data_IF_133976038742
#
_entry.id   IF_133976038742
#
_cell.length_a   1.000
_cell.length_b   1.000
_cell.length_c   1.000
_cell.angle_alpha   90.00
_cell.angle_beta   90.00
_cell.angle_gamma   90.00
#
_symmetry.space_group_name_H-M   'P 1'
#
loop_
_entity.id
_entity.type
_entity.pdbx_description
1 polymer ?
#
# COMPACT_ATOMS: atom_id res chain seq x y z
N UNK A 1 29.33 -0.43 3.21
CA UNK A 1 28.39 0.64 2.21
C UNK A 1 28.13 1.89 3.46
N UNK A 2 28.15 3.37 2.45
CA UNK A 2 27.78 4.12 2.98
C UNK A 2 26.03 4.35 3.44
N UNK A 3 25.75 4.62 4.78
CA UNK A 3 24.45 4.91 4.84
C UNK A 3 24.41 6.10 4.04
N UNK A 4 22.62 5.64 3.44
CA UNK A 4 21.82 6.46 2.26
C UNK A 4 21.51 7.94 3.20
N UNK A 5 21.86 9.12 2.69
CA UNK A 5 21.47 10.29 3.44
C UNK A 5 19.85 10.54 3.94
N UNK A 6 20.39 10.96 4.91
CA UNK A 6 18.34 11.24 5.51
C UNK A 6 17.66 12.43 4.66
N UNK A 7 16.55 11.78 4.01
CA UNK A 7 15.77 12.96 3.39
C UNK A 7 15.63 14.60 4.05
N UNK A 8 15.78 15.88 3.37
CA UNK A 8 15.30 17.22 3.99
C UNK A 8 14.00 17.00 4.25
N UNK A 9 13.27 17.87 5.44
CA UNK A 9 11.85 17.86 5.71
C UNK A 9 11.22 18.30 4.61
N UNK A 10 10.06 17.57 4.65
CA UNK A 10 9.40 18.30 3.59
C UNK A 10 8.39 19.65 3.57
N UNK A 11 8.66 20.32 2.36
CA UNK A 11 7.53 21.47 2.74
C UNK A 11 6.58 21.59 2.30
N UNK A 12 6.14 20.67 2.09
CA UNK A 12 4.17 20.61 1.47
C UNK A 12 3.84 19.33 1.87
N UNK A 13 2.82 19.32 1.98
CA UNK A 13 1.79 18.12 1.98
C UNK A 13 1.20 17.18 0.18
N UNK A 14 2.25 18.10 -0.61
CA UNK A 14 1.59 18.04 -2.11
C UNK A 14 2.14 16.69 -2.67
N UNK A 15 2.75 15.68 -1.92
CA UNK A 15 2.67 13.86 -2.49
C UNK A 15 2.01 12.91 -1.81
N UNK A 16 0.96 14.17 -0.35
CA UNK A 16 0.22 13.02 0.25
C UNK A 16 -0.35 12.74 -0.19
N UNK A 17 -0.44 11.08 0.38
CA UNK A 17 -2.00 10.51 0.26
C UNK A 17 -3.00 9.81 1.06
N UNK A 18 -3.83 10.39 1.59
CA UNK A 18 -4.49 9.49 3.09
C UNK A 18 -5.10 8.49 2.46
N UNK A 19 -4.75 7.18 3.51
CA UNK A 19 -5.41 6.05 3.12
C UNK A 19 -6.41 5.66 3.89
N UNK A 20 -7.22 5.43 3.41
CA UNK A 20 -8.81 4.95 4.16
C UNK A 20 -9.06 4.42 5.16
N UNK A 21 -7.91 3.30 4.96
CA UNK A 21 -7.32 2.96 6.43
C UNK A 21 -7.40 3.33 7.53
N UNK A 22 -6.58 4.43 7.47
CA UNK A 22 -6.25 5.71 8.35
C UNK A 22 -7.86 5.84 9.25
N UNK A 23 -8.89 6.03 8.56
CA UNK A 23 -10.00 6.18 8.93
C UNK A 23 -11.15 5.15 8.74
N UNK A 24 -10.93 4.40 9.32
CA UNK A 24 -11.67 2.65 8.89
C UNK A 24 -12.98 3.19 9.57
N UNK A 25 -13.89 4.23 10.40
CA UNK A 25 -14.93 4.28 11.31
C UNK A 25 -15.52 4.85 10.12
N UNK A 26 -14.91 6.08 9.44
CA UNK A 26 -15.86 7.25 8.32
C UNK A 26 -16.07 6.54 7.12
N UNK A 27 -17.06 6.63 6.19
CA UNK A 27 -17.58 6.36 5.16
C UNK A 27 -16.40 6.90 4.13
N UNK A 28 -16.23 6.04 2.61
CA UNK A 28 -15.26 6.84 1.70
C UNK A 28 -15.91 8.68 1.22
N UNK A 29 -17.00 8.52 1.25
CA UNK A 29 -17.36 9.94 1.43
C UNK A 29 -17.27 11.51 2.43
N UNK A 30 -17.31 10.33 3.78
CA UNK A 30 -16.59 11.40 4.55
C UNK A 30 -15.28 11.75 4.17
N UNK A 31 -14.57 10.95 4.27
CA UNK A 31 -13.13 11.07 3.75
C UNK A 31 -12.83 11.89 2.54
N UNK A 32 -13.14 11.72 1.40
CA UNK A 32 -13.03 12.11 0.50
C UNK A 32 -13.01 14.02 0.38
N UNK A 33 -14.36 14.06 1.13
CA UNK A 33 -15.08 15.38 1.57
C UNK A 33 -14.12 16.11 2.81
N UNK A 34 -13.28 15.59 3.74
CA UNK A 34 -12.86 15.71 4.69
C UNK A 34 -11.27 16.25 4.37
N UNK A 35 -10.64 15.23 3.36
CA UNK A 35 -9.19 15.30 2.39
C UNK A 35 -9.54 16.51 1.59
N UNK A 36 -10.16 16.72 0.88
CA UNK A 36 -10.76 17.97 -0.05
C UNK A 36 -10.84 19.69 0.79
N UNK A 37 -11.55 19.19 1.72
CA UNK A 37 -11.13 20.67 3.15
C UNK A 37 -9.75 20.98 3.61
N UNK A 38 -9.63 19.77 3.84
CA UNK A 38 -7.94 19.49 4.66
C UNK A 38 -6.80 19.95 3.49
N UNK A 39 -7.23 20.18 2.49
CA UNK A 39 -6.34 20.05 1.64
C UNK A 39 -5.22 19.07 1.07
N UNK A 40 -6.03 17.68 1.60
CA UNK A 40 -4.86 17.04 0.81
C UNK A 40 -5.07 16.15 -0.72
N UNK A 41 -3.80 16.50 -1.31
CA UNK A 41 -4.22 16.08 -2.72
C UNK A 41 -4.69 14.56 -3.14
N UNK A 42 -4.17 13.67 -2.69
CA UNK A 42 -4.88 12.46 -3.07
C UNK A 42 -5.26 11.47 -1.62
N UNK A 43 -5.84 10.34 -2.60
CA UNK A 43 -6.43 9.25 -1.61
C UNK A 43 -6.14 7.89 -1.89
N UNK A 44 -5.98 7.27 -0.77
CA UNK A 44 -6.26 5.26 -1.38
C UNK A 44 -7.55 5.16 -0.74
N UNK A 45 -8.05 4.10 -1.32
CA UNK A 45 -9.33 3.80 -1.39
C UNK A 45 -9.21 1.92 -0.76
N UNK A 46 -10.11 1.57 0.02
CA UNK A 46 -10.28 0.25 -0.04
C UNK A 46 -11.64 -0.44 -0.68
N UNK A 47 -11.54 -1.53 -1.03
CA UNK A 47 -12.63 -2.30 -1.62
C UNK A 47 -13.56 -2.57 -1.19
N UNK A 48 -13.78 -2.68 0.24
CA UNK A 48 -14.88 -2.82 1.10
C UNK A 48 -15.48 -1.86 1.15
N UNK A 49 -14.89 -0.35 1.29
CA UNK A 49 -15.59 1.09 1.06
C UNK A 49 -15.85 1.29 0.07
N UNK A 50 -14.93 0.96 -1.23
CA UNK A 50 -15.79 1.58 -2.43
C UNK A 50 -17.02 0.92 -2.56
N UNK A 51 -17.22 -0.71 -2.17
CA UNK A 51 -18.27 -1.51 -2.47
C UNK A 51 -19.54 -0.93 -1.32
N UNK A 52 -19.20 -0.64 -0.50
CA UNK A 52 -20.53 0.35 0.29
C UNK A 52 -20.92 1.76 -0.40
N UNK A 53 -19.70 2.15 -1.10
CA UNK A 53 -20.02 3.68 -1.79
C UNK A 53 -20.79 3.53 -3.17
N UNK A 54 -20.38 2.30 -3.80
CA UNK A 54 -20.59 2.12 -4.94
C UNK A 54 -19.77 2.82 -6.17
N UNK A 55 -18.91 2.15 -6.85
CA UNK A 55 -17.74 2.29 -8.06
C UNK A 55 -18.10 3.45 -8.56
N UNK A 56 -19.19 3.49 -9.08
CA UNK A 56 -19.17 5.22 -10.32
C UNK A 56 -19.83 6.12 -9.70
N UNK A 57 -20.19 6.19 -8.59
CA UNK A 57 -20.49 6.93 -7.20
C UNK A 57 -19.35 7.88 -6.89
N UNK A 58 -18.38 6.70 -6.24
CA UNK A 58 -16.78 6.63 -5.82
C UNK A 58 -16.13 7.67 -6.99
N UNK A 59 -16.23 7.43 -8.45
CA UNK A 59 -15.83 7.35 -9.13
C UNK A 59 -15.98 9.16 -9.28
N UNK A 60 -16.66 9.40 -9.42
CA UNK A 60 -17.58 11.40 -9.34
C UNK A 60 -17.25 12.06 -8.75
N UNK A 61 -17.37 11.28 -6.95
CA UNK A 61 -16.90 11.69 -5.72
C UNK A 61 -15.56 12.33 -5.61
N UNK A 62 -14.53 11.41 -6.61
CA UNK A 62 -13.23 11.70 -6.52
C UNK A 62 -12.81 12.88 -7.34
N UNK A 63 -13.25 12.75 -8.61
CA UNK A 63 -13.56 13.40 -9.81
C UNK A 63 -13.66 14.85 -8.99
N UNK A 64 -14.99 15.32 -8.59
CA UNK A 64 -15.89 16.09 -8.22
C UNK A 64 -15.26 16.95 -7.05
N UNK A 65 -14.33 16.01 -6.35
CA UNK A 65 -13.58 16.81 -5.15
C UNK A 65 -11.97 17.11 -5.61
N UNK A 66 -11.98 17.03 -7.14
CA UNK A 66 -9.95 17.16 -7.39
C UNK A 66 -9.16 16.60 -6.67
N UNK A 67 -9.64 15.01 -5.87
CA UNK A 67 -8.69 14.36 -5.64
C UNK A 67 -8.25 13.14 -6.87
N UNK A 68 -6.44 12.94 -6.53
CA UNK A 68 -5.97 11.95 -7.55
C UNK A 68 -6.43 10.86 -6.51
N UNK A 69 -6.06 9.59 -7.03
CA UNK A 69 -6.21 7.91 -6.02
C UNK A 69 -5.09 7.33 -6.37
N UNK A 70 -4.03 7.47 -5.35
CA UNK A 70 -2.69 6.62 -5.16
C UNK A 70 -2.92 5.05 -5.44
N UNK A 71 -4.20 4.69 -4.84
CA UNK A 71 -3.99 2.92 -5.04
C UNK A 71 -5.15 2.51 -4.81
N UNK A 72 -6.08 1.58 -4.86
CA UNK A 72 -6.98 0.76 -4.20
C UNK A 72 -6.05 -0.92 -3.63
N UNK A 73 -6.64 -0.68 -2.47
CA UNK A 73 -6.42 -2.02 -1.39
C UNK A 73 -7.58 -2.62 -1.42
N UNK A 74 -7.50 -3.94 -1.25
CA UNK A 74 -6.45 -4.70 -1.64
C UNK A 74 -7.02 -5.86 -3.12
N UNK A 75 -6.16 -6.21 -3.94
CA UNK A 75 -5.99 -7.80 -4.83
C UNK A 75 -4.88 -8.85 -4.22
N UNK A 76 -5.00 -9.54 -4.84
CA UNK A 76 -4.01 -10.82 -3.97
C UNK A 76 -4.71 -11.83 -3.14
N UNK A 77 -4.15 -12.27 -2.74
CA UNK A 77 -4.79 -13.52 -1.74
C UNK A 77 -5.03 -14.87 -2.64
N UNK A 78 -3.89 -14.97 -3.80
CA UNK A 78 -3.68 -16.29 -4.93
C UNK A 78 -3.68 -17.45 -4.00
N UNK A 79 -3.04 -17.73 -2.97
CA UNK A 79 -2.91 -19.02 -2.84
C UNK A 79 -3.84 -20.01 -2.37
N UNK A 80 -4.17 -21.32 -2.93
CA UNK A 80 -5.89 -22.17 -2.53
C UNK A 80 -5.28 -23.50 -2.58
N UNK A 81 -5.79 -24.44 -1.70
CA UNK A 81 -5.93 -24.91 -2.41
C UNK A 81 -6.34 -25.94 -3.55
N UNK A 82 -7.29 -25.45 -4.35
CA UNK A 82 -7.93 -26.53 -4.95
C UNK A 82 -7.97 -25.59 -6.43
N UNK A 83 -7.93 -25.76 -7.79
CA UNK A 83 -8.26 -25.03 -8.65
C UNK A 83 -9.17 -24.60 -9.06
N UNK A 84 -10.93 -24.77 -8.41
CA UNK A 84 -11.51 -23.95 -8.86
C UNK A 84 -11.67 -22.51 -7.28
N UNK A 85 -11.03 -23.00 -6.50
CA UNK A 85 -10.40 -21.58 -5.69
C UNK A 85 -9.38 -20.91 -6.13
N UNK A 86 -8.41 -20.95 -6.38
CA UNK A 86 -7.57 -20.38 -7.22
C UNK A 86 -8.38 -19.55 -8.54
N UNK A 87 -9.06 -20.25 -9.68
CA UNK A 87 -9.49 -19.69 -10.66
C UNK A 87 -10.88 -18.24 -9.83
N UNK A 88 -11.74 -18.62 -9.19
CA UNK A 88 -12.11 -17.65 -8.08
C UNK A 88 -11.55 -16.23 -7.61
N UNK A 89 -9.65 -16.62 -7.32
CA UNK A 89 -9.04 -15.76 -6.64
C UNK A 89 -8.78 -15.11 -7.82
N UNK A 90 -8.29 -15.45 -9.38
CA UNK A 90 -8.13 -14.75 -10.09
C UNK A 90 -9.42 -13.61 -11.07
N UNK A 91 -10.06 -14.12 -10.69
CA UNK A 91 -11.85 -13.61 -11.27
C UNK A 91 -11.70 -12.29 -10.28
N UNK A 92 -11.46 -12.03 -9.13
CA UNK A 92 -11.64 -11.77 -7.59
C UNK A 92 -10.57 -10.85 -8.15
N UNK A 93 -9.34 -10.85 -8.70
CA UNK A 93 -8.46 -9.55 -8.63
C UNK A 93 -8.43 -8.88 -10.16
N UNK A 94 -9.51 -9.76 -11.28
CA UNK A 94 -9.94 -8.89 -12.10
C UNK A 94 -10.89 -7.97 -12.14
N UNK A 95 -12.16 -8.44 -11.28
CA UNK A 95 -12.60 -7.19 -10.46
C UNK A 95 -12.15 -5.76 -9.95
N UNK A 96 -10.81 -6.50 -8.95
CA UNK A 96 -10.61 -5.73 -8.23
C UNK A 96 -9.58 -4.48 -9.49
N UNK A 97 -9.05 -4.93 -10.69
CA UNK A 97 -8.08 -4.19 -11.45
C UNK A 97 -9.14 -2.95 -12.18
N UNK A 98 -10.57 -3.66 -12.51
CA UNK A 98 -11.51 -2.87 -13.04
C UNK A 98 -12.22 -1.49 -11.86
N UNK A 99 -12.17 -1.72 -10.73
CA UNK A 99 -12.44 -0.83 -9.83
C UNK A 99 -11.11 -0.26 -9.63
N UNK A 100 -10.45 -0.37 -9.44
CA UNK A 100 -9.20 0.52 -9.51
C UNK A 100 -9.34 1.62 -10.78
N UNK A 101 -9.03 0.81 -12.06
CA UNK A 101 -9.28 1.69 -13.11
C UNK A 101 -10.59 2.25 -13.19
N UNK A 102 -11.38 2.11 -12.62
CA UNK A 102 -12.85 2.90 -12.53
C UNK A 102 -12.75 4.25 -11.83
N UNK A 103 -12.02 3.89 -11.11
CA UNK A 103 -11.44 5.37 -9.60
C UNK A 103 -10.22 5.76 -9.98
N UNK A 104 -9.39 5.36 -10.97
CA UNK A 104 -8.69 6.49 -11.93
C UNK A 104 -7.26 6.34 -10.73
N UNK A 105 -7.27 5.09 -10.18
CA UNK A 105 -6.17 4.71 -9.54
C UNK A 105 -4.94 4.19 -9.83
N UNK A 106 -3.94 4.54 -9.64
CA UNK A 106 -2.21 4.48 -10.23
C UNK A 106 -2.04 3.37 -10.24
N UNK A 107 -2.59 2.35 -9.15
CA UNK A 107 -1.87 1.37 -8.37
C UNK A 107 -3.03 0.46 -7.46
N UNK A 108 -3.19 -0.46 -7.76
CA UNK A 108 -3.42 -2.31 -7.04
C UNK A 108 -2.72 -2.73 -6.30
N UNK A 109 -2.81 -2.85 -4.89
CA UNK A 109 -2.10 -3.37 -4.20
C UNK A 109 -2.23 -4.86 -3.83
N UNK A 110 -1.13 -5.46 -3.67
CA UNK A 110 -1.40 -7.06 -3.59
C UNK A 110 -0.67 -7.51 -2.51
N UNK A 111 -1.66 -7.86 -1.43
CA UNK A 111 -1.71 -8.41 -0.37
C UNK A 111 -1.31 -9.99 -0.76
N UNK A 112 -0.49 -10.33 -1.46
CA UNK A 112 -0.72 -12.05 -1.89
C UNK A 112 -0.94 -12.87 -1.56
N UNK A 113 -1.55 -13.32 0.12
CA UNK A 113 -2.37 -14.24 0.73
C UNK A 113 -1.01 -15.48 1.26
N UNK A 114 -1.30 -16.23 2.59
CA UNK A 114 -0.77 -16.91 3.10
C UNK A 114 -1.11 -18.26 2.38
N UNK A 115 0.41 -19.23 2.71
CA UNK A 115 0.20 -20.71 2.32
C UNK A 115 -1.23 -21.20 2.87
N UNK A 116 -1.81 -21.56 2.08
CA UNK A 116 -3.44 -22.58 2.34
C UNK A 116 -2.72 -23.84 2.94
N UNK A 117 -1.94 -24.23 3.24
CA UNK A 117 -1.12 -25.82 3.87
C UNK A 117 0.31 -25.40 4.96
N UNK A 118 1.00 -26.61 4.78
CA UNK A 118 2.51 -26.11 5.15
C UNK A 118 3.57 -25.50 4.09
N UNK A 119 3.66 -25.66 3.07
CA UNK A 119 4.11 -25.10 1.48
C UNK A 119 4.12 -24.11 0.98
N UNK A 120 4.67 -23.36 1.70
CA UNK A 120 5.16 -22.09 1.44
C UNK A 120 5.97 -21.67 0.58
N UNK A 121 6.63 -22.40 -0.11
CA UNK A 121 7.43 -22.71 -1.29
C UNK A 121 6.11 -23.09 -2.27
N UNK A 122 5.22 -23.97 -2.40
CA UNK A 122 4.26 -23.64 -3.27
C UNK A 122 2.88 -22.98 -3.29
N UNK A 123 3.00 -22.30 -2.32
CA UNK A 123 2.39 -20.65 -1.97
C UNK A 123 3.18 -19.50 -2.54
N UNK A 124 4.00 -19.58 -2.71
CA UNK A 124 5.38 -18.23 -3.15
C UNK A 124 5.09 -18.57 -5.05
N UNK A 125 4.91 -19.92 -5.25
CA UNK A 125 4.74 -20.10 -7.20
C UNK A 125 3.29 -19.76 -7.52
N UNK A 126 2.23 -20.14 -6.79
CA UNK A 126 0.30 -19.87 -6.88
C UNK A 126 0.65 -18.06 -7.05
N UNK A 127 1.48 -17.27 -6.21
CA UNK A 127 1.27 -16.12 -5.85
C UNK A 127 1.85 -15.25 -7.69
N UNK A 128 3.21 -16.55 -7.87
CA UNK A 128 3.52 -16.03 -9.46
C UNK A 128 2.79 -16.11 -10.25
N UNK A 129 2.61 -17.15 -10.45
CA UNK A 129 1.38 -17.53 -11.35
C UNK A 129 0.32 -16.94 -11.53
N UNK A 130 -0.50 -16.22 -10.05
CA UNK A 130 -1.17 -15.49 -10.19
C UNK A 130 -1.21 -14.23 -10.88
N UNK A 131 -0.07 -13.46 -9.95
CA UNK A 131 0.18 -12.33 -10.85
C UNK A 131 0.77 -12.31 -12.42
N UNK A 132 1.37 -13.58 -12.88
CA UNK A 132 1.27 -13.66 -14.35
C UNK A 132 0.18 -13.69 -15.35
N UNK A 133 -0.85 -14.37 -14.40
CA UNK A 133 -2.16 -14.37 -14.95
C UNK A 133 -2.75 -13.15 -15.07
N UNK A 134 -2.87 -12.23 -14.44
CA UNK A 134 -3.69 -11.06 -14.13
C UNK A 134 -2.96 -9.74 -14.96
N UNK A 135 -1.84 -9.74 -15.12
CA UNK A 135 -0.79 -8.66 -15.68
C UNK A 135 -1.19 -8.13 -16.43
N UNK A 136 -0.91 -8.77 -17.83
CA UNK A 136 -1.65 -8.46 -19.36
C UNK A 136 -3.19 -7.44 -19.17
N UNK A 137 -3.75 -8.02 -18.12
CA UNK A 137 -4.97 -7.33 -18.32
C UNK A 137 -5.35 -5.89 -17.27
N UNK A 138 -4.36 -5.78 -16.18
CA UNK A 138 -3.67 -4.87 -15.72
C UNK A 138 -3.59 -3.83 -16.20
N UNK A 139 -2.54 -4.14 -17.61
CA UNK A 139 -1.94 -3.23 -18.58
C UNK A 139 -2.64 -3.05 -19.44
N UNK A 140 -4.03 -3.72 -19.56
CA UNK A 140 -4.71 -3.15 -20.64
C UNK A 140 -5.63 -2.08 -20.32
N UNK A 141 -5.67 -2.23 -18.89
CA UNK A 141 -6.82 -1.54 -18.28
C UNK A 141 -5.57 0.05 -17.40
N UNK A 142 -4.76 0.41 -17.60
CA UNK A 142 -3.98 1.07 -17.18
C UNK A 142 -3.39 1.23 -15.62
N UNK A 143 -3.35 -0.33 -14.97
CA UNK A 143 -3.19 -0.57 -13.57
C UNK A 143 -2.33 -0.90 -13.66
N UNK A 144 -1.43 -0.19 -12.43
CA UNK A 144 0.30 -1.05 -12.05
C UNK A 144 -0.24 -2.25 -11.22
N UNK A 145 0.35 -3.56 -10.81
CA UNK A 145 0.08 -4.04 -9.93
C UNK A 145 1.45 -3.94 -8.82
N UNK A 146 1.11 -3.70 -7.81
CA UNK A 146 1.98 -3.29 -6.82
C UNK A 146 1.84 -4.21 -5.75
N UNK A 147 3.36 -5.15 -5.62
CA UNK A 147 3.88 -6.33 -4.58
C UNK A 147 3.86 -5.81 -3.07
N UNK A 148 3.10 -6.13 -2.23
CA UNK A 148 3.30 -5.58 -0.82
C UNK A 148 4.00 -6.87 -0.45
N UNK A 149 5.24 -6.28 -0.11
CA UNK A 149 5.66 -7.23 1.01
C UNK A 149 5.38 -6.86 2.28
N UNK A 150 5.36 -8.51 3.67
CA UNK A 150 4.21 -7.77 4.53
C UNK A 150 5.45 -8.73 5.55
N UNK A 151 5.15 -7.81 7.11
CA UNK A 151 6.47 -8.20 8.00
C UNK A 151 6.07 -9.46 8.51
N UNK A 152 7.29 -10.37 8.58
CA UNK A 152 6.86 -12.05 8.68
C UNK A 152 6.09 -12.46 9.74
N UNK A 153 5.61 -11.96 10.53
CA UNK A 153 4.51 -11.73 11.77
C UNK A 153 3.35 -12.50 10.95
N UNK A 154 2.94 -11.82 9.04
CA UNK A 154 2.17 -11.91 8.94
C UNK A 154 2.11 -13.23 8.15
N UNK A 155 3.13 -13.72 7.90
CA UNK A 155 3.28 -14.94 6.83
C UNK A 155 2.39 -16.02 6.94
N UNK A 156 1.63 -16.68 8.22
CA UNK A 156 0.87 -17.24 8.57
C UNK A 156 -0.62 -17.09 8.29
N UNK A 157 -0.84 -15.74 7.83
CA UNK A 157 -2.25 -15.41 7.94
C UNK A 157 -2.68 -14.46 6.70
N UNK A 158 -1.73 -13.64 6.16
CA UNK A 158 -2.21 -12.69 5.04
C UNK A 158 -1.17 -12.45 3.85
N UNK A 159 0.19 -12.78 4.12
CA UNK A 159 1.54 -12.85 2.74
C UNK A 159 2.45 -13.96 3.65
N UNK A 160 2.55 -14.57 1.79
CA UNK A 160 3.82 -15.51 1.87
C UNK A 160 4.75 -14.63 1.30
N UNK A 161 5.03 -14.05 0.86
CA UNK A 161 5.95 -12.69 0.44
C UNK A 161 6.10 -11.67 1.15
N UNK A 162 7.60 -11.49 1.84
CA UNK A 162 7.58 -10.90 3.47
C UNK A 162 8.88 -10.32 3.04
N UNK A 163 9.64 -10.46 2.31
CA UNK A 163 11.12 -9.20 2.14
C UNK A 163 10.82 -8.24 1.13
N UNK A 164 11.28 -7.81 1.04
CA UNK A 164 12.04 -6.67 -0.56
C UNK A 164 12.43 -7.38 -1.43
N UNK A 165 13.36 -8.20 -1.07
CA UNK A 165 14.03 -9.45 -1.73
C UNK A 165 13.33 -10.27 -2.68
N UNK A 166 11.97 -10.88 -2.22
CA UNK A 166 11.63 -11.82 -2.59
C UNK A 166 10.47 -11.15 -3.62
N UNK A 167 9.78 -9.89 -3.15
CA UNK A 167 8.47 -9.10 -3.99
C UNK A 167 9.26 -8.47 -5.06
N UNK A 168 10.95 -8.25 -5.23
CA UNK A 168 11.79 -7.56 -6.21
C UNK A 168 11.82 -8.57 -7.18
N UNK A 169 11.85 -9.63 -6.67
CA UNK A 169 12.38 -10.98 -7.53
C UNK A 169 11.40 -11.55 -8.18
N UNK A 170 10.10 -11.61 -7.69
CA UNK A 170 8.94 -11.60 -8.42
C UNK A 170 8.22 -10.63 -9.62
N UNK A 171 8.46 -9.27 -8.92
CA UNK A 171 8.81 -8.55 -9.85
C UNK A 171 9.05 -8.51 -11.32
N UNK A 172 10.48 -8.69 -10.97
CA UNK A 172 11.77 -8.72 -12.28
C UNK A 172 11.37 -10.36 -13.22
N UNK A 173 10.65 -11.29 -12.63
CA UNK A 173 9.92 -12.56 -13.53
C UNK A 173 8.60 -12.18 -13.75
N UNK A 174 8.13 -11.38 -13.87
CA UNK A 174 6.79 -10.95 -14.72
C UNK A 174 6.98 -9.48 -15.89
N UNK A 175 8.30 -9.03 -15.53
CA UNK A 175 8.04 -7.87 -16.72
C UNK A 175 7.20 -6.67 -16.22
N UNK A 176 6.25 -6.65 -16.74
CA UNK A 176 5.31 -5.47 -17.67
C UNK A 176 4.52 -5.71 -16.11
N UNK A 177 4.12 -4.25 -16.06
CA UNK A 177 3.21 -3.35 -15.17
C UNK A 177 3.39 -4.13 -13.97
N UNK A 178 3.84 -4.63 -13.45
CA UNK A 178 4.25 -5.11 -11.84
C UNK A 178 5.55 -4.95 -10.95
N UNK A 179 5.13 -3.81 -10.08
CA UNK A 179 6.46 -3.36 -9.12
C UNK A 179 5.81 -3.74 -8.07
N UNK A 180 6.80 -2.77 -6.98
CA UNK A 180 6.32 -3.05 -5.52
C UNK A 180 5.82 -1.96 -4.51
N UNK A 181 4.97 -2.45 -3.49
CA UNK A 181 4.68 -0.89 -2.74
C UNK A 181 5.65 -1.77 -1.53
N UNK A 182 6.45 -0.28 -1.40
CA UNK A 182 7.15 -0.44 -0.06
C UNK A 182 6.87 0.37 0.92
N UNK A 183 5.88 -0.51 2.40
CA UNK A 183 5.08 -0.23 3.13
C UNK A 183 6.20 0.13 4.22
N UNK A 184 6.93 0.99 5.06
CA UNK A 184 7.74 1.44 5.72
C UNK A 184 7.21 0.12 7.12
N UNK A 185 5.83 0.08 7.52
CA UNK A 185 5.65 -0.73 8.68
C UNK A 185 5.98 -2.34 9.13
N UNK A 186 6.41 -3.18 7.20
CA UNK A 186 6.82 -4.05 7.01
C UNK A 186 8.26 -4.34 6.59
N UNK A 187 8.93 -3.31 6.68
CA UNK A 187 10.63 -3.43 6.09
C UNK A 187 11.55 -3.09 6.68
N UNK A 188 10.96 -1.78 8.01
CA UNK A 188 11.96 -1.20 8.37
C UNK A 188 12.90 -1.76 9.34
N UNK A 189 12.52 -2.85 9.78
CA UNK A 189 13.28 -4.26 10.52
C UNK A 189 14.64 -4.71 9.21
N UNK A 190 14.02 -4.98 8.15
CA UNK A 190 14.95 -5.79 7.29
C UNK A 190 16.36 -5.29 7.11
N UNK A 191 17.40 -5.61 7.36
CA UNK A 191 18.75 -5.88 7.31
C UNK A 191 19.45 -5.27 6.00
N UNK A 192 18.23 -6.06 4.74
CA UNK A 192 18.73 -5.99 3.48
C UNK A 192 18.02 -4.59 2.71
N UNK A 193 17.39 -4.09 3.72
CA UNK A 193 16.09 -2.73 2.48
C UNK A 193 17.10 -2.07 2.03
N UNK A 194 17.97 -0.95 2.69
CA UNK A 194 18.69 -0.11 1.82
C UNK A 194 19.06 -1.11 0.36
N UNK A 195 19.77 -1.79 0.35
CA UNK A 195 19.97 -2.47 -0.65
C UNK A 195 19.10 -2.78 -1.94
N UNK A 196 17.94 -3.66 -1.87
CA UNK A 196 16.78 -4.02 -2.10
C UNK A 196 15.97 -2.66 -2.86
N UNK A 197 15.77 -1.72 -1.93
CA UNK A 197 15.57 -0.46 -2.30
C UNK A 197 16.12 0.03 -3.34
N UNK A 198 17.30 0.10 -3.44
CA UNK A 198 17.89 0.83 -4.34
C UNK A 198 18.48 -0.45 -5.62
N UNK A 199 17.92 -1.67 -5.86
CA UNK A 199 17.44 -2.62 -6.60
C UNK A 199 16.53 -2.38 -7.79
N UNK A 200 15.63 -2.08 -6.73
CA UNK A 200 14.17 -1.89 -7.04
C UNK A 200 14.11 -0.78 -8.35
N UNK A 201 15.08 0.37 -8.03
CA UNK A 201 14.64 1.39 -8.63
C UNK A 201 13.56 1.36 -9.63
N UNK A 202 13.25 1.89 -10.80
CA UNK A 202 11.56 2.46 -11.31
C UNK A 202 10.49 1.05 -11.09
N UNK A 203 10.78 0.21 -10.18
CA UNK A 203 9.97 -0.86 -9.92
C UNK A 203 9.34 -0.54 -8.87
N UNK A 204 9.55 0.58 -7.67
CA UNK A 204 8.89 1.21 -6.85
C UNK A 204 7.59 1.33 -7.43
N UNK A 205 6.29 1.55 -7.28
CA UNK A 205 5.28 2.07 -7.64
C UNK A 205 4.64 2.49 -6.58
N UNK A 206 4.57 1.98 -5.48
CA UNK A 206 3.82 2.60 -4.07
C UNK A 206 4.95 2.84 -2.96
N UNK A 207 4.47 3.88 -2.13
CA UNK A 207 5.14 4.52 -0.33
C UNK A 207 4.72 4.33 -0.16
N UNK A 208 4.07 3.32 1.13
CA UNK A 208 3.53 3.71 2.12
C UNK A 208 4.70 4.02 3.57
N UNK A 209 3.60 4.91 4.44
CA UNK A 209 4.24 5.90 5.65
C UNK A 209 3.15 5.53 6.84
N UNK A 210 3.99 5.14 7.85
CA UNK A 210 3.01 5.12 9.31
C UNK A 210 4.46 5.02 10.38
N UNK A 211 4.63 4.61 11.83
CA UNK A 211 5.10 4.35 12.76
C UNK A 211 5.09 3.14 13.21
N UNK A 212 6.00 2.58 14.11
CA UNK A 212 5.88 1.33 14.52
C UNK A 212 6.16 1.49 15.71
N UNK A 213 4.63 1.49 16.83
CA UNK A 213 4.99 1.80 18.28
C UNK A 213 5.74 0.70 19.03
N UNK A 214 6.23 1.15 20.17
CA UNK A 214 6.73 0.75 21.14
C UNK A 214 6.13 0.74 22.93
N UNK A 215 6.08 -0.33 23.05
CA UNK A 215 5.88 -1.53 23.00
C UNK A 215 4.83 -1.90 22.46
N UNK A 216 4.78 -3.04 21.60
CA UNK A 216 3.76 -3.30 20.28
C UNK A 216 2.68 -4.53 20.94
N UNK A 217 2.07 -4.44 20.80
CA UNK A 217 0.60 -5.10 21.77
C UNK A 217 -0.02 -6.40 21.10
N UNK A 218 -0.39 -5.72 19.75
CA UNK A 218 -0.43 -6.31 18.74
C UNK A 218 -0.49 -5.61 17.22
N UNK A 219 0.12 -6.28 16.65
CA UNK A 219 1.47 -6.48 15.14
C UNK A 219 0.77 -5.32 14.54
N UNK A 220 -0.48 -6.19 13.70
CA UNK A 220 -1.53 -4.89 13.23
C UNK A 220 -1.71 -3.64 13.44
N UNK A 221 -2.58 -3.41 14.68
CA UNK A 221 -2.95 -2.51 14.88
C UNK A 221 -2.21 -1.65 15.78
N UNK A 222 -0.89 -1.74 15.52
CA UNK A 222 0.27 -0.79 16.49
C UNK A 222 0.52 0.39 15.24
N UNK A 223 0.15 0.43 14.13
CA UNK A 223 0.48 1.54 14.16
C UNK A 223 0.45 2.91 14.56
N UNK A 224 1.70 3.63 14.50
CA UNK A 224 1.41 5.06 15.03
C UNK A 224 1.56 5.71 13.70
N UNK A 225 0.98 7.20 14.13
CA UNK A 225 1.51 8.71 13.51
C UNK A 225 2.82 8.72 13.58
N UNK A 226 3.08 9.13 12.09
CA UNK A 226 4.39 9.61 11.76
C UNK A 226 5.28 10.52 12.66
N UNK A 227 6.35 9.71 13.35
CA UNK A 227 7.28 10.28 14.40
C UNK A 227 6.82 9.83 15.82
N UNK A 228 5.76 9.26 16.15
CA UNK A 228 5.79 8.50 17.56
C UNK A 228 6.17 7.43 17.49
N UNK A 229 6.90 6.48 16.65
CA UNK A 229 7.48 5.18 17.31
C UNK A 229 9.00 5.24 16.72
N UNK A 230 9.34 4.39 16.56
CA UNK A 230 11.18 3.86 16.33
C UNK A 230 11.61 3.64 14.67
N UNK A 231 10.96 4.14 13.74
CA UNK A 231 11.14 4.20 11.85
C UNK A 231 11.77 5.49 11.92
N UNK A 232 13.45 5.32 10.74
CA UNK A 232 13.66 6.35 10.63
C UNK A 232 12.86 6.43 9.05
N UNK A 233 12.05 6.99 9.57
CA UNK A 233 11.10 7.39 8.37
C UNK A 233 12.09 8.24 7.02
N UNK A 234 12.65 9.67 7.17
CA UNK A 234 13.28 10.47 6.35
C UNK A 234 14.59 9.82 5.75
N UNK A 235 14.99 8.81 6.62
CA UNK A 235 16.27 7.79 5.67
C UNK A 235 15.25 6.95 4.72
N UNK A 236 14.14 6.35 5.25
CA UNK A 236 13.46 5.03 3.92
C UNK A 236 13.19 6.38 2.99
N UNK A 237 12.50 7.27 3.42
CA UNK A 237 12.20 8.61 2.16
C UNK A 237 13.44 8.81 1.62
N UNK A 238 14.83 8.85 1.92
CA UNK A 238 15.93 9.04 1.03
C UNK A 238 16.22 8.17 0.22
N UNK A 239 16.31 6.98 0.70
CA UNK A 239 16.50 5.72 0.01
C UNK A 239 15.64 5.18 -1.23
N UNK A 240 14.18 5.41 -1.41
CA UNK A 240 13.26 5.57 -1.69
C UNK A 240 13.35 6.98 -3.27
N UNK A 241 13.46 7.86 -2.31
CA UNK A 241 14.12 9.11 -3.74
C UNK A 241 15.00 9.00 -4.19
N UNK A 242 16.33 8.31 -3.65
CA UNK A 242 17.50 8.29 -4.31
C UNK A 242 17.03 6.96 -5.27
N UNK A 243 16.26 5.93 -5.25
CA UNK A 243 16.01 4.76 -6.40
C UNK A 243 15.18 5.60 -7.42
N UNK A 244 15.05 6.53 -6.97
CA UNK A 244 14.10 7.09 -7.76
C UNK A 244 12.62 7.63 -8.05
N UNK A 245 11.76 7.54 -7.18
CA UNK A 245 10.54 6.97 -6.97
C UNK A 245 10.13 8.37 -6.55
N UNK A 246 9.30 9.20 -7.15
CA UNK A 246 8.79 10.52 -6.67
C UNK A 246 7.00 10.64 -6.92
N UNK A 247 6.50 9.41 -6.78
CA UNK A 247 4.94 9.58 -7.02
C UNK A 247 4.16 9.84 -5.65
N UNK A 248 3.49 9.73 -5.25
CA UNK A 248 2.93 9.97 -3.79
C UNK A 248 2.82 9.08 -3.01
N UNK A 249 2.82 9.64 -1.38
CA UNK A 249 3.67 8.99 -0.14
C UNK A 249 1.93 8.98 0.50
N UNK A 250 1.77 7.43 1.03
CA UNK A 250 0.60 7.34 1.16
C UNK A 250 0.53 6.67 2.95
N UNK A 251 -0.22 7.51 3.30
CA UNK A 251 -0.03 7.33 5.42
C UNK A 251 -1.62 6.52 5.32
N UNK A 252 -0.94 5.18 6.26
CA UNK A 252 -1.62 3.95 5.82
C UNK A 252 -1.53 3.54 7.91
N UNK A 253 -2.48 3.86 8.15
CA UNK A 253 -2.73 3.70 9.91
C UNK A 253 -3.56 2.60 10.33
N UNK A 254 -3.23 1.19 11.16
CA UNK A 254 -4.41 0.76 11.44
C UNK A 254 -4.16 0.77 13.20
N UNK A 255 -5.17 1.63 14.00
CA UNK A 255 -5.22 2.13 15.33
C UNK A 255 -6.62 2.57 15.60
N UNK A 256 -6.85 1.78 16.82
CA UNK A 256 -8.43 2.25 17.16
C UNK A 256 -8.18 3.64 17.94
N UNK A 257 -6.89 3.89 18.75
CA UNK A 257 -6.88 5.36 19.21
C UNK A 257 -6.92 6.50 17.79
N UNK A 258 -6.61 6.14 16.67
CA UNK A 258 -6.50 7.02 15.64
C UNK A 258 -7.94 6.86 14.98
N UNK A 259 -8.36 5.87 14.38
CA UNK A 259 -10.05 5.33 13.80
C UNK A 259 -11.19 6.36 15.45
N UNK A 260 -10.78 6.49 16.33
CA UNK A 260 -11.62 7.41 17.45
C UNK A 260 -11.37 8.62 17.26
N UNK A 261 -10.38 9.23 16.40
CA UNK A 261 -10.26 10.79 16.53
C UNK A 261 -11.63 11.31 15.57
N UNK A 262 -12.32 12.66 15.83
CA UNK A 262 -12.75 13.29 14.77
C UNK A 262 -12.49 13.60 13.25
N UNK A 263 -12.58 13.47 12.16
CA UNK A 263 -12.09 13.33 11.22
C UNK A 263 -11.26 14.52 10.37
N UNK A 264 -11.95 15.25 10.82
CA UNK A 264 -11.31 16.77 9.88
C UNK A 264 -10.04 16.99 10.99
N UNK A 265 -9.88 16.57 12.30
CA UNK A 265 -8.71 16.55 13.05
C UNK A 265 -7.42 15.52 12.62
N UNK A 266 -7.70 14.40 12.76
CA UNK A 266 -7.67 13.20 11.91
C UNK A 266 -6.67 14.15 10.79
N UNK A 267 -7.23 14.00 9.61
CA UNK A 267 -6.54 14.69 8.39
C UNK A 267 -5.83 15.83 8.84
N UNK A 268 -6.39 17.06 9.67
CA UNK A 268 -5.30 17.84 9.82
C UNK A 268 -3.96 17.79 10.78
N UNK A 269 -4.22 16.42 11.57
CA UNK A 269 -2.68 15.89 12.02
C UNK A 269 -1.59 15.10 11.60
N UNK A 270 -2.70 14.63 10.11
CA UNK A 270 -2.30 13.51 9.45
C UNK A 270 -1.04 14.59 8.39
N UNK A 271 -1.56 15.37 8.32
CA UNK A 271 -0.96 16.33 7.22
C UNK A 271 0.09 17.33 7.74
N UNK A 272 -0.25 17.03 9.33
CA UNK A 272 1.04 18.28 9.87
C UNK A 272 2.56 17.35 10.33
N UNK A 273 2.02 15.66 10.31
CA UNK A 273 3.19 14.84 10.95
C UNK A 273 3.46 14.48 9.60
N UNK A 274 2.87 14.10 8.82
CA UNK A 274 3.52 14.20 7.13
C UNK A 274 4.86 15.06 7.01
N UNK A 275 4.19 16.12 6.70
CA UNK A 275 5.59 17.49 6.69
C UNK A 275 6.84 17.16 7.36
N UNK A 276 5.89 16.86 8.84
CA UNK A 276 7.15 17.30 9.71
C UNK A 276 8.17 15.78 9.98
N UNK A 277 7.71 14.70 9.48
CA UNK A 277 8.43 13.48 9.86
C UNK A 277 8.62 12.69 8.37
N UNK A 278 7.81 12.49 7.58
CA UNK A 278 7.59 11.80 6.48
C UNK A 278 8.95 12.12 5.63
#
# INVERSE_FOLDING_TARGET
>A
MSRAPEAPALTSADRLSFNQATAERASLVEVIEACARGGVPAISIWRHKLAETGVERAARLVRDAGLRVSSVCRGGMFPALTAPERAARIEDNRRAIDEAAAVGAEVLVLVCGAAPDRDIAAAREMVADGIATIAPYANERGVKLGIEPLHPAFAAERSCITTLREARQLAERIEQGVGVVVDVYHVWWDPERTAEIARLGDRIVGYHVNDWLVPAQNVLMNRGMMGDGVIELRRIRGEIECAGYQGLIEVEIFNERIWAMPLQELVALTRERFVAHA
#
